data_IF_156056946764
#
_entry.id   IF_156056946764
#
_cell.length_a   1.000
_cell.length_b   1.000
_cell.length_c   1.000
_cell.angle_alpha   90.00
_cell.angle_beta   90.00
_cell.angle_gamma   90.00
#
_symmetry.space_group_name_H-M   'P 1'
#
loop_
_entity.id
_entity.type
_entity.pdbx_description
1 polymer ?
#
# COMPACT_ATOMS: atom_id res chain seq x y z
N UNK A 1 17.84 -15.81 -2.05
CA UNK A 1 16.82 -15.86 -1.66
C UNK A 1 15.95 -14.74 -2.63
N UNK A 2 14.70 -14.79 -3.16
CA UNK A 2 13.80 -13.80 -4.11
C UNK A 2 12.75 -13.17 -2.89
N UNK A 3 12.50 -12.41 -2.80
CA UNK A 3 11.22 -11.32 -1.66
C UNK A 3 10.20 -10.95 -2.37
N UNK A 4 8.71 -11.26 -1.66
CA UNK A 4 8.48 -10.23 -2.08
C UNK A 4 7.37 -9.46 -0.86
N UNK A 5 7.51 -7.94 -0.83
CA UNK A 5 7.28 -7.27 0.32
C UNK A 5 5.88 -6.97 -0.43
N UNK A 6 4.54 -7.26 0.91
CA UNK A 6 3.42 -6.61 -0.01
C UNK A 6 2.96 -5.54 1.51
N UNK A 7 2.31 -4.68 1.21
CA UNK A 7 2.12 -3.05 1.67
C UNK A 7 0.48 -3.21 1.26
N UNK A 8 -0.38 -3.52 2.38
CA UNK A 8 -1.75 -3.72 2.30
C UNK A 8 -2.06 -2.32 2.53
N UNK A 9 -4.05 -2.39 1.75
CA UNK A 9 -4.67 -0.82 1.63
C UNK A 9 -5.29 -0.41 3.51
N UNK A 10 -5.37 0.56 3.30
CA UNK A 10 -6.42 1.24 4.78
C UNK A 10 -7.03 2.71 4.39
N UNK A 11 -7.20 3.32 5.28
CA UNK A 11 -7.84 4.22 5.91
C UNK A 11 -6.68 5.34 6.26
N UNK A 12 -6.65 6.69 5.58
CA UNK A 12 -6.33 7.88 6.43
C UNK A 12 -7.18 8.95 6.77
N UNK A 13 -6.76 9.94 7.76
CA UNK A 13 -7.25 10.93 7.75
C UNK A 13 -6.64 12.51 8.34
N UNK A 14 -6.83 13.47 7.71
CA UNK A 14 -6.40 14.68 8.31
C UNK A 14 -6.44 14.40 9.99
N UNK A 15 -7.46 14.57 10.67
CA UNK A 15 -7.97 15.06 11.91
C UNK A 15 -8.02 13.40 12.31
N UNK A 16 -7.96 12.89 13.52
CA UNK A 16 -8.98 12.62 14.71
C UNK A 16 -10.11 12.28 14.57
N UNK A 17 -10.87 13.95 14.76
CA UNK A 17 -12.34 13.96 14.39
C UNK A 17 -12.97 13.38 13.20
N UNK A 18 -12.12 13.77 11.87
CA UNK A 18 -12.74 13.08 11.06
C UNK A 18 -12.51 11.96 10.68
N UNK A 19 -11.75 11.19 11.40
CA UNK A 19 -11.09 9.20 11.61
C UNK A 19 -12.66 8.98 12.65
N UNK A 20 -12.98 9.50 13.61
CA UNK A 20 -14.39 9.13 14.54
C UNK A 20 -15.68 9.48 13.96
N UNK A 21 -15.70 10.46 12.99
CA UNK A 21 -16.81 11.38 11.98
C UNK A 21 -17.31 9.65 11.14
N UNK A 22 -15.97 9.10 10.38
CA UNK A 22 -15.92 8.16 9.41
C UNK A 22 -16.71 7.01 10.15
N UNK A 23 -16.34 6.77 11.29
CA UNK A 23 -16.46 5.23 12.10
C UNK A 23 -18.02 5.61 12.49
N UNK A 24 -18.51 6.74 13.13
CA UNK A 24 -19.51 6.78 13.30
C UNK A 24 -20.69 6.97 12.04
N UNK A 25 -20.33 7.28 11.11
CA UNK A 25 -20.84 7.01 9.76
C UNK A 25 -21.26 5.78 8.92
N UNK A 26 -19.63 5.53 8.92
CA UNK A 26 -19.68 3.71 8.26
C UNK A 26 -20.52 3.04 8.58
N UNK A 27 -21.44 2.38 7.44
CA UNK A 27 -21.88 0.94 7.86
C UNK A 27 -21.24 0.29 7.89
N UNK A 28 -21.33 -1.03 8.43
CA UNK A 28 -20.51 -2.37 8.16
C UNK A 28 -21.72 -3.05 7.44
N UNK A 29 -21.39 -4.04 6.25
CA UNK A 29 -21.29 -5.03 5.95
C UNK A 29 -21.22 -6.28 6.32
N UNK A 30 -22.45 -6.70 6.81
CA UNK A 30 -21.79 -7.98 7.55
C UNK A 30 -21.49 -8.63 6.20
N UNK A 31 -21.41 -9.12 5.61
CA UNK A 31 -20.54 -10.16 4.18
C UNK A 31 -19.00 -9.90 4.80
N UNK A 32 -18.58 -8.44 4.44
CA UNK A 32 -17.40 -7.73 5.09
C UNK A 32 -16.66 -8.80 6.26
N UNK A 33 -17.93 -9.27 7.02
CA UNK A 33 -17.55 -9.43 8.63
C UNK A 33 -16.89 -10.85 8.68
N UNK A 34 -17.71 -11.51 7.27
CA UNK A 34 -17.58 -13.03 7.40
C UNK A 34 -15.75 -13.43 7.08
N UNK A 35 -15.22 -14.31 7.73
CA UNK A 35 -14.35 -15.06 7.13
C UNK A 35 -13.74 -15.26 5.62
N UNK A 36 -13.01 -14.42 4.98
CA UNK A 36 -12.63 -14.73 3.64
C UNK A 36 -11.53 -14.96 3.43
N UNK A 37 -10.63 -15.83 2.54
CA UNK A 37 -9.41 -16.22 2.31
C UNK A 37 -9.07 -14.59 1.67
N UNK A 38 -7.79 -14.05 2.16
CA UNK A 38 -7.45 -12.53 1.47
C UNK A 38 -6.66 -13.08 0.46
N UNK A 39 -6.38 -12.32 -1.30
CA UNK A 39 -5.58 -13.10 -1.97
C UNK A 39 -4.15 -12.75 -1.49
N UNK A 40 -3.52 -11.73 -0.64
CA UNK A 40 -2.60 -11.75 -0.32
C UNK A 40 -1.79 -13.34 0.42
N UNK A 41 -2.49 -13.64 1.14
CA UNK A 41 -2.26 -15.04 1.88
C UNK A 41 -2.39 -15.94 0.44
N UNK A 42 -3.55 -16.07 -0.11
CA UNK A 42 -3.67 -16.31 -1.18
C UNK A 42 -2.32 -16.61 -1.99
N UNK A 43 -1.47 -15.55 -2.39
CA UNK A 43 -0.78 -15.29 -3.30
C UNK A 43 0.36 -16.12 -3.24
N UNK A 44 0.78 -15.99 -1.59
CA UNK A 44 1.99 -16.59 -0.78
C UNK A 44 2.49 -18.46 -1.14
N UNK A 45 1.00 -19.00 -1.64
CA UNK A 45 0.59 -20.27 -1.97
C UNK A 45 1.25 -20.62 -3.00
N UNK A 46 0.79 -19.79 -4.08
CA UNK A 46 0.86 -20.18 -5.35
C UNK A 46 2.15 -19.78 -5.94
N UNK A 47 3.19 -19.05 -4.86
CA UNK A 47 4.35 -18.25 -4.96
C UNK A 47 5.50 -18.96 -4.20
N UNK A 48 5.87 -20.21 -4.31
CA UNK A 48 6.45 -21.45 -3.28
C UNK A 48 7.95 -21.37 -3.58
N UNK A 49 8.58 -20.33 -4.41
CA UNK A 49 9.75 -20.25 -4.77
C UNK A 49 10.26 -18.93 -4.05
N UNK A 50 9.31 -18.22 -4.04
CA UNK A 50 9.32 -16.40 -3.43
C UNK A 50 9.28 -16.69 -1.65
N UNK A 51 9.80 -15.69 -1.02
CA UNK A 51 9.39 -16.04 0.62
C UNK A 51 8.47 -14.14 0.47
N UNK A 52 7.19 -14.69 0.53
CA UNK A 52 6.58 -13.47 0.16
C UNK A 52 5.60 -12.99 1.82
N UNK A 53 6.44 -11.79 2.27
CA UNK A 53 6.22 -11.09 3.20
C UNK A 53 4.67 -10.05 2.99
N UNK A 54 3.89 -10.48 4.36
CA UNK A 54 2.34 -9.60 4.24
C UNK A 54 2.14 -9.13 5.58
N UNK A 55 3.75 -8.06 6.02
CA UNK A 55 2.99 -7.31 7.02
C UNK A 55 2.14 -6.26 7.14
N UNK A 56 1.63 -6.76 8.33
CA UNK A 56 0.23 -5.43 9.07
C UNK A 56 1.35 -4.34 9.45
N UNK A 57 0.77 -3.23 8.69
CA UNK A 57 0.89 -2.16 9.01
C UNK A 57 0.31 -1.13 10.26
N UNK A 58 1.63 -0.46 10.83
CA UNK A 58 0.42 0.43 11.92
C UNK A 58 -0.62 1.10 11.65
N UNK A 59 -1.77 1.61 12.89
CA UNK A 59 -2.78 2.04 12.53
C UNK A 59 -3.78 2.06 11.12
N UNK A 60 -3.91 0.94 10.71
CA UNK A 60 -4.27 0.60 9.31
C UNK A 60 -5.67 1.06 8.78
N UNK A 61 -6.33 1.54 9.99
CA UNK A 61 -7.93 1.96 10.01
C UNK A 61 -8.07 3.51 10.06
N UNK A 62 -6.53 4.32 10.41
CA UNK A 62 -6.22 5.83 10.69
C UNK A 62 -4.85 5.85 10.45
N UNK A 63 -4.28 5.08 9.26
CA UNK A 63 -3.12 5.24 9.08
C UNK A 63 -2.18 6.35 9.07
N UNK A 64 -1.10 6.49 9.70
CA UNK A 64 -0.12 7.80 9.40
C UNK A 64 1.15 7.45 8.21
N UNK A 65 1.28 8.26 7.65
CA UNK A 65 2.57 8.21 6.57
C UNK A 65 3.35 8.63 7.15
N UNK A 66 3.81 8.90 8.21
CA UNK A 66 5.02 8.97 9.93
C UNK A 66 5.69 7.44 10.18
N UNK A 67 4.20 6.78 10.69
CA UNK A 67 4.62 5.57 11.41
C UNK A 67 4.44 4.11 10.27
N UNK A 68 3.97 4.40 8.93
CA UNK A 68 4.64 3.78 7.94
C UNK A 68 5.63 3.83 7.63
N UNK A 69 6.66 4.66 7.66
CA UNK A 69 7.69 5.06 6.98
C UNK A 69 8.83 4.68 8.14
N UNK A 70 8.16 4.53 9.15
CA UNK A 70 9.27 4.12 10.18
C UNK A 70 9.35 2.74 10.42
N UNK A 71 8.12 1.98 10.08
CA UNK A 71 8.54 0.49 10.18
C UNK A 71 8.91 0.01 8.67
N UNK A 72 8.77 0.57 7.69
CA UNK A 72 8.77 0.32 6.48
C UNK A 72 10.94 0.32 6.48
N UNK A 73 11.44 1.01 6.99
CA UNK A 73 12.35 1.42 7.03
C UNK A 73 13.13 -0.08 7.70
N UNK A 74 12.39 -0.21 8.56
CA UNK A 74 12.77 -1.83 9.31
C UNK A 74 12.56 -3.06 8.24
N UNK A 75 11.47 -2.86 7.61
CA UNK A 75 11.38 -4.21 6.71
C UNK A 75 12.26 -3.89 5.30
N UNK A 76 12.66 -2.82 5.01
CA UNK A 76 13.49 -2.68 4.04
C UNK A 76 15.07 -3.46 4.59
N UNK A 77 15.49 -3.07 5.83
CA UNK A 77 17.05 -3.93 6.23
C UNK A 77 16.87 -5.33 6.21
N UNK A 78 15.79 -6.38 5.98
CA UNK A 78 15.42 -7.36 6.46
C UNK A 78 15.43 -8.04 4.47
N UNK A 79 15.49 -6.84 3.95
CA UNK A 79 15.26 -7.27 2.00
C UNK A 79 16.77 -7.77 1.86
N UNK A 80 16.71 -8.66 0.88
CA UNK A 80 17.83 -9.11 0.05
C UNK A 80 18.41 -8.30 -1.30
N UNK A 81 19.39 -8.60 -2.02
CA UNK A 81 19.24 -7.80 -3.00
C UNK A 81 18.49 -8.00 -4.27
N UNK A 82 17.27 -9.23 -4.20
CA UNK A 82 16.66 -9.85 -5.33
C UNK A 82 15.21 -9.63 -4.65
N UNK A 83 15.23 -8.53 -4.54
CA UNK A 83 13.25 -8.13 -3.94
C UNK A 83 12.14 -7.70 -4.72
N UNK A 84 11.20 -7.35 -4.54
CA UNK A 84 9.94 -6.63 -5.55
C UNK A 84 9.10 -5.68 -4.27
N UNK A 85 8.62 -5.47 -4.63
CA UNK A 85 7.33 -4.53 -3.68
C UNK A 85 6.35 -4.45 -4.61
N UNK A 86 5.43 -4.79 -3.34
CA UNK A 86 3.77 -4.67 -3.89
C UNK A 86 3.27 -3.77 -3.10
N UNK A 87 2.28 -2.45 -3.34
CA UNK A 87 1.30 -1.80 -2.94
C UNK A 87 -0.12 -1.77 -3.32
N UNK A 88 -1.09 -2.15 -2.67
CA UNK A 88 -2.25 -2.29 -2.46
C UNK A 88 -2.79 -0.77 -2.23
N UNK A 89 -3.89 -0.51 -2.87
CA UNK A 89 -4.95 1.29 -2.18
C UNK A 89 -3.91 1.94 -1.26
N UNK A 90 -3.84 2.07 -0.45
CA UNK A 90 -3.06 2.78 0.37
C UNK A 90 -1.66 2.73 0.35
N UNK A 91 -1.68 1.57 0.64
CA UNK A 91 -0.35 0.71 0.25
C UNK A 91 0.27 1.17 -0.64
N UNK A 92 -0.16 1.23 -2.15
CA UNK A 92 0.39 1.63 -3.05
C UNK A 92 1.05 3.03 -3.37
N UNK A 93 -0.15 3.64 -2.92
CA UNK A 93 0.15 5.75 -2.48
C UNK A 93 1.37 5.18 -1.61
N UNK A 94 1.25 4.47 -0.56
CA UNK A 94 2.76 5.37 0.97
C UNK A 94 3.87 4.44 -0.14
N UNK A 95 4.26 3.26 -1.11
CA UNK A 95 5.42 3.26 -1.73
C UNK A 95 5.71 4.31 -2.67
N UNK A 96 4.72 4.58 -3.69
CA UNK A 96 4.77 6.25 -4.51
C UNK A 96 5.33 7.09 -3.59
N UNK A 97 4.52 7.99 -2.30
CA UNK A 97 5.10 8.89 -1.84
C UNK A 97 6.52 8.69 -0.93
N UNK A 98 6.48 7.47 -0.64
CA UNK A 98 7.69 7.25 0.53
C UNK A 98 9.11 7.31 -1.09
N UNK A 99 8.73 6.45 -1.97
CA UNK A 99 9.80 6.10 -2.92
C UNK A 99 9.83 7.74 -3.92
N UNK A 100 8.96 8.48 -3.72
CA UNK A 100 9.47 9.94 -4.34
C UNK A 100 10.49 10.72 -3.62
N UNK A 101 10.23 10.54 -2.33
CA UNK A 101 11.08 11.07 -1.18
C UNK A 101 12.81 10.27 -0.94
N UNK A 102 12.60 8.95 -1.13
CA UNK A 102 13.56 8.07 -0.57
C UNK A 102 13.97 7.24 -1.42
N UNK A 103 14.46 7.84 -2.41
CA UNK A 103 14.94 6.48 -3.78
C UNK A 103 15.31 5.51 -3.02
N UNK A 104 15.30 4.16 -3.61
CA UNK A 104 16.02 3.28 -3.03
C UNK A 104 17.67 2.95 -3.44
N UNK A 105 18.38 2.81 -2.57
CA UNK A 105 20.12 2.74 -2.56
C UNK A 105 20.17 1.15 -3.71
N UNK A 106 19.10 0.20 -3.58
CA UNK A 106 19.15 -1.07 -4.04
C UNK A 106 17.99 -0.71 -4.78
N UNK A 107 17.95 -1.00 -6.02
CA UNK A 107 16.77 -1.06 -6.78
C UNK A 107 16.18 -2.38 -6.54
N UNK A 108 14.37 -2.52 -6.41
CA UNK A 108 13.83 -3.29 -6.22
C UNK A 108 13.71 -4.10 -7.75
N UNK A 109 13.31 -5.45 -7.86
CA UNK A 109 13.56 -5.88 -9.43
C UNK A 109 12.33 -5.35 -9.99
N UNK A 110 11.36 -5.24 -9.05
CA UNK A 110 10.20 -4.88 -9.89
C UNK A 110 8.90 -3.97 -8.81
N UNK A 111 8.35 -2.85 -9.38
CA UNK A 111 7.64 -1.70 -8.13
C UNK A 111 6.05 -2.36 -8.74
N UNK A 112 5.34 -3.28 -8.40
CA UNK A 112 3.76 -3.33 -8.60
C UNK A 112 2.75 -2.50 -7.49
N UNK A 113 2.39 -2.09 -8.34
CA UNK A 113 0.81 -0.91 -7.57
C UNK A 113 -0.61 -1.26 -8.52
N UNK A 114 -1.17 -1.64 -7.25
CA UNK A 114 -2.72 -1.97 -7.23
C UNK A 114 -3.10 -0.90 -6.72
N UNK A 115 -4.21 -0.75 -7.52
CA UNK A 115 -5.35 0.47 -7.66
C UNK A 115 -4.71 1.51 -6.23
N UNK A 116 -3.88 2.19 -6.63
CA UNK A 116 -3.06 3.13 -5.64
C UNK A 116 -4.39 4.44 -5.63
N UNK A 117 -4.32 5.31 -4.84
CA UNK A 117 -4.95 6.41 -5.01
C UNK A 117 -4.83 7.61 -5.28
N UNK A 118 -4.64 8.22 -6.52
CA UNK A 118 -4.42 9.29 -6.67
C UNK A 118 -5.19 10.98 -6.77
N UNK A 119 -5.26 11.85 -6.36
CA UNK A 119 -5.51 13.35 -5.65
C UNK A 119 -6.82 13.33 -6.31
N UNK A 120 -7.85 11.80 -5.42
CA UNK A 120 -9.19 11.76 -5.97
C UNK A 120 -9.68 11.65 -4.27
N UNK A 121 -10.01 12.68 -3.39
CA UNK A 121 -10.57 12.29 -2.40
C UNK A 121 -12.08 12.82 -2.14
N UNK A 122 -13.02 12.56 -3.41
CA UNK A 122 -14.49 12.54 -3.14
C UNK A 122 -14.75 10.81 -2.57
N UNK A 123 -14.26 10.17 -2.85
CA UNK A 123 -14.63 9.04 -2.11
C UNK A 123 -14.29 8.46 -0.37
N UNK A 124 -12.58 8.59 -0.67
CA UNK A 124 -12.13 8.73 1.01
C UNK A 124 -11.00 9.60 1.33
N UNK A 125 -10.35 10.23 2.51
CA UNK A 125 -9.50 10.89 2.89
C UNK A 125 -8.35 10.54 2.57
N UNK A 126 -7.30 11.01 1.84
CA UNK A 126 -6.08 10.36 1.60
C UNK A 126 -5.11 10.81 2.79
N UNK A 127 -5.34 11.71 3.84
CA UNK A 127 -5.47 12.44 4.75
C UNK A 127 -3.37 12.57 4.51
N UNK A 128 -2.37 12.08 5.34
CA UNK A 128 -1.07 11.76 5.39
C UNK A 128 -0.50 11.71 4.40
N UNK A 129 -0.86 10.85 3.46
CA UNK A 129 -0.77 10.05 2.32
C UNK A 129 -0.83 10.79 0.94
N UNK A 130 -0.81 11.75 0.44
CA UNK A 130 -1.53 12.43 -0.70
C UNK A 130 -0.12 12.37 -1.62
N UNK A 131 -0.45 12.41 -2.61
CA UNK A 131 0.99 12.07 -3.54
C UNK A 131 0.68 13.17 -4.26
N UNK A 132 2.33 14.04 -4.24
CA UNK A 132 1.98 15.47 -5.13
C UNK A 132 2.71 15.24 -6.81
N UNK A 133 3.68 13.63 -6.37
CA UNK A 133 4.61 13.13 -7.77
C UNK A 133 4.68 12.26 -7.23
N UNK A 134 5.08 10.93 -8.63
CA UNK A 134 5.68 9.67 -8.47
C UNK A 134 6.91 9.68 -9.60
N UNK A 135 7.32 11.17 -10.06
CA UNK A 135 8.48 10.92 -11.10
C UNK A 135 9.71 10.41 -10.55
N UNK A 136 10.07 10.19 -9.50
CA UNK A 136 11.55 9.69 -8.77
C UNK A 136 11.24 8.32 -8.25
N UNK A 137 10.31 7.80 -8.54
CA UNK A 137 10.22 6.75 -8.19
C UNK A 137 10.69 5.35 -9.07
N UNK A 138 10.86 5.97 -10.51
CA UNK A 138 11.36 5.31 -11.44
C UNK A 138 13.40 4.77 -11.04
N UNK A 139 13.54 5.56 -9.78
CA UNK A 139 14.91 5.76 -9.35
C UNK A 139 14.75 4.40 -8.57
N UNK A 140 14.18 3.93 -7.81
CA UNK A 140 13.92 2.66 -7.03
C UNK A 140 13.61 1.53 -7.68
N UNK A 141 13.29 1.32 -8.92
CA UNK A 141 12.91 -0.03 -10.02
C UNK A 141 13.17 0.75 -11.59
N UNK A 142 13.33 -0.31 -12.23
CA UNK A 142 13.36 0.05 -13.62
C UNK A 142 12.06 -0.42 -14.13
N UNK A 143 11.10 -1.67 -13.47
CA UNK A 143 9.95 -2.46 -13.87
C UNK A 143 8.98 -2.14 -12.91
N UNK A 144 8.45 -1.00 -13.11
CA UNK A 144 6.89 -0.78 -12.76
C UNK A 144 5.75 -0.72 -13.56
N UNK A 145 4.88 -1.64 -12.58
CA UNK A 145 3.40 -1.76 -13.13
C UNK A 145 2.34 -1.31 -12.39
N UNK A 146 1.58 -0.48 -13.11
CA UNK A 146 0.01 0.24 -12.39
C UNK A 146 -1.13 -0.90 -12.81
N UNK A 147 -1.67 -1.67 -11.96
CA UNK A 147 -3.35 -2.22 -11.99
C UNK A 147 -4.30 -1.50 -11.33
N UNK A 148 -5.62 -1.22 -12.06
CA UNK A 148 -6.38 -0.31 -12.23
C UNK A 148 -7.54 -1.26 -12.49
N UNK A 149 -8.59 -1.55 -11.80
CA UNK A 149 -10.17 -1.98 -12.00
C UNK A 149 -10.68 -0.41 -12.48
N UNK A 150 -11.50 -1.15 -13.77
CA UNK A 150 -12.52 0.00 -14.71
C UNK A 150 -13.61 -0.05 -13.75
N UNK A 151 -14.23 -0.55 -12.77
CA UNK A 151 -15.10 -0.70 -11.84
C UNK A 151 -15.04 -0.66 -10.81
N UNK A 152 -13.80 -0.21 -10.64
CA UNK A 152 -13.46 0.03 -8.56
C UNK A 152 -14.21 1.48 -7.98
N UNK A 153 -15.27 0.99 -7.20
CA UNK A 153 -16.04 2.59 -6.54
C UNK A 153 -15.22 3.41 -6.07
N UNK A 154 -14.22 3.10 -5.09
CA UNK A 154 -13.75 3.67 -4.26
C UNK A 154 -12.46 4.41 -5.00
N UNK A 155 -11.47 3.90 -5.96
CA UNK A 155 -10.47 4.29 -6.74
C UNK A 155 -10.59 4.36 -7.83
N UNK A 156 -11.50 5.39 -8.66
CA UNK A 156 -11.51 5.48 -10.08
C UNK A 156 -10.60 5.69 -10.82
N UNK A 157 -10.46 5.32 -12.44
CA UNK A 157 -9.47 5.81 -13.14
C UNK A 157 -9.82 6.81 -13.89
#
# INVERSE_FOLDING_TARGET
>A
MKQILIIHGGNSFSTYSAYLKYLKQHKLDYANLIYNQNWRSWIAGELPTYDVLTPTMPNSANAKFLEWSTYFEKMLSLLSSDFQLVGHSLGGMFLVKYLQKNPLKNKAKRIILIAPGYNDESKEEMGSFKIKSAKKIIKSSDNIHLFHSKNDPIVPI
#
